data_IF_544047639660
#
_entry.id   IF_544047639660
#
_cell.length_a   1.000
_cell.length_b   1.000
_cell.length_c   1.000
_cell.angle_alpha   90.00
_cell.angle_beta   90.00
_cell.angle_gamma   90.00
#
_symmetry.space_group_name_H-M   'P 1'
#
loop_
_entity.id
_entity.type
_entity.pdbx_description
1 polymer ?
#
# COMPACT_ATOMS: atom_id res chain seq x y z
N UNK A 1 2.97 -61.81 -33.32
CA UNK A 1 1.69 -62.33 -32.67
C UNK A 1 1.75 -61.90 -31.17
N UNK A 2 0.90 -61.85 -30.57
CA UNK A 2 0.48 -61.88 -29.52
C UNK A 2 1.09 -61.86 -28.12
N UNK A 3 1.10 -61.90 -27.10
CA UNK A 3 0.24 -60.63 -26.46
C UNK A 3 0.42 -61.29 -24.52
N UNK A 4 0.39 -59.69 -24.20
CA UNK A 4 -0.32 -60.06 -22.76
C UNK A 4 0.32 -61.11 -21.74
N UNK A 5 0.62 -59.88 -20.55
CA UNK A 5 -0.03 -60.67 -19.07
C UNK A 5 0.13 -59.27 -18.17
N UNK A 6 -0.96 -59.04 -17.57
CA UNK A 6 -1.04 -58.02 -15.99
C UNK A 6 -0.29 -58.32 -14.96
N UNK A 7 0.09 -57.80 -14.12
CA UNK A 7 -0.21 -57.57 -12.88
C UNK A 7 0.18 -56.48 -12.03
N UNK A 8 -0.11 -55.20 -11.89
CA UNK A 8 0.32 -54.53 -10.24
C UNK A 8 1.04 -53.63 -9.76
N UNK A 9 0.45 -52.63 -9.89
CA UNK A 9 0.83 -50.98 -8.91
C UNK A 9 0.66 -51.35 -7.67
N UNK A 10 1.54 -50.49 -6.61
CA UNK A 10 1.83 -48.81 -6.82
C UNK A 10 3.42 -48.24 -6.58
N UNK A 11 3.81 -47.49 -7.10
CA UNK A 11 3.96 -45.95 -6.52
C UNK A 11 5.03 -45.33 -7.47
N UNK A 12 4.30 -43.79 -8.17
CA UNK A 12 4.03 -42.84 -8.04
C UNK A 12 5.82 -41.98 -7.71
N UNK A 13 6.17 -40.92 -8.18
CA UNK A 13 5.57 -40.01 -9.11
C UNK A 13 6.52 -39.10 -9.80
N UNK A 14 7.31 -39.14 -10.66
CA UNK A 14 7.65 -37.69 -11.59
C UNK A 14 6.47 -37.35 -12.59
N UNK A 15 7.26 -36.05 -13.26
CA UNK A 15 6.92 -35.17 -12.83
C UNK A 15 5.90 -34.31 -14.02
N UNK A 16 5.18 -33.01 -13.37
CA UNK A 16 5.03 -31.65 -14.37
C UNK A 16 4.81 -31.06 -13.31
N UNK A 17 4.99 -29.31 -14.16
CA UNK A 17 4.78 -27.97 -14.44
C UNK A 17 3.42 -28.06 -14.53
N UNK A 18 2.99 -26.62 -13.68
CA UNK A 18 1.42 -26.18 -14.22
C UNK A 18 0.51 -26.18 -13.30
N UNK A 19 0.55 -25.37 -11.86
CA UNK A 19 -0.65 -24.84 -11.41
C UNK A 19 -0.77 -24.56 -10.43
N UNK A 20 -0.03 -22.80 -10.58
CA UNK A 20 -0.02 -21.90 -9.63
C UNK A 20 -0.45 -20.89 -9.52
N UNK A 21 -1.19 -20.70 -10.52
CA UNK A 21 -2.52 -19.33 -10.05
C UNK A 21 -4.21 -19.87 -9.88
N UNK A 22 -4.27 -19.58 -9.06
CA UNK A 22 -6.02 -19.19 -8.62
C UNK A 22 -6.88 -20.12 -7.80
N UNK A 23 -5.79 -19.91 -6.23
CA UNK A 23 -7.00 -21.24 -5.33
C UNK A 23 -6.21 -20.80 -4.12
N UNK A 24 -5.95 -19.69 -3.87
CA UNK A 24 -5.19 -19.67 -2.17
C UNK A 24 -6.16 -18.62 -1.33
N UNK A 25 -7.29 -18.11 -1.93
CA UNK A 25 -8.31 -17.12 -1.01
C UNK A 25 -9.66 -17.92 -1.39
N UNK A 26 -9.92 -18.88 -1.22
CA UNK A 26 -11.43 -20.00 -1.40
C UNK A 26 -11.32 -20.34 -0.41
N UNK A 27 -11.35 -20.53 0.99
CA UNK A 27 -12.30 -20.91 2.20
C UNK A 27 -11.51 -20.73 3.67
N UNK A 28 -12.16 -19.58 3.79
CA UNK A 28 -12.45 -19.18 5.45
C UNK A 28 -13.34 -17.57 5.65
N UNK A 29 -14.25 -17.94 4.76
CA UNK A 29 -15.33 -16.54 4.62
C UNK A 29 -16.68 -17.50 5.48
N UNK A 30 -16.66 -17.72 6.17
CA UNK A 30 -17.97 -17.66 6.91
C UNK A 30 -17.68 -18.00 8.45
N UNK A 31 -17.82 -16.35 9.07
CA UNK A 31 -18.22 -16.45 10.63
C UNK A 31 -16.55 -15.75 10.92
N UNK A 32 -16.23 -14.95 10.34
CA UNK A 32 -15.39 -14.04 11.73
C UNK A 32 -15.46 -12.66 11.68
N UNK A 33 -16.35 -11.94 12.67
CA UNK A 33 -16.76 -10.96 13.35
C UNK A 33 -15.82 -9.95 13.67
N UNK A 34 -14.57 -10.15 13.57
CA UNK A 34 -13.55 -9.26 13.68
C UNK A 34 -12.39 -8.87 12.88
N UNK A 35 -11.96 -7.77 12.33
CA UNK A 35 -10.62 -7.75 11.73
C UNK A 35 -9.46 -7.88 12.48
N UNK A 36 -9.80 -7.63 13.81
CA UNK A 36 -8.10 -8.54 14.65
C UNK A 36 -7.57 -9.76 14.38
N UNK A 37 -9.04 -10.56 14.05
CA UNK A 37 -8.55 -11.87 13.72
C UNK A 37 -8.00 -12.14 12.46
N UNK A 38 -8.30 -11.95 11.24
CA UNK A 38 -8.26 -12.00 10.08
C UNK A 38 -6.52 -11.09 9.75
N UNK A 39 -6.13 -9.80 10.51
CA UNK A 39 -4.93 -9.88 10.15
C UNK A 39 -4.34 -10.94 11.16
N UNK A 40 -4.18 -11.19 12.45
CA UNK A 40 -3.79 -12.41 13.37
C UNK A 40 -3.76 -13.32 12.21
N UNK A 41 -4.99 -13.98 11.73
CA UNK A 41 -4.52 -15.16 10.79
C UNK A 41 -3.86 -15.26 9.86
N UNK A 42 -3.33 -13.89 9.11
CA UNK A 42 -2.18 -13.44 8.13
C UNK A 42 -0.90 -13.80 8.85
N UNK A 43 -0.83 -13.03 9.85
CA UNK A 43 0.53 -12.83 11.12
C UNK A 43 1.19 -14.50 11.19
N UNK A 44 -0.08 -15.15 11.23
CA UNK A 44 0.11 -16.48 11.46
C UNK A 44 0.90 -17.61 10.71
N UNK A 45 -0.22 -16.99 9.38
CA UNK A 45 0.75 -17.63 8.18
C UNK A 45 1.53 -17.57 7.49
N UNK A 46 2.02 -16.56 7.86
CA UNK A 46 3.69 -16.00 7.53
C UNK A 46 5.05 -15.88 8.40
N UNK A 47 5.29 -16.79 8.81
CA UNK A 47 6.28 -17.21 9.90
C UNK A 47 7.19 -18.13 9.49
N UNK A 48 8.89 -18.06 8.69
CA UNK A 48 9.35 -19.12 8.29
C UNK A 48 10.37 -19.19 9.32
N UNK A 49 10.18 -20.86 10.10
CA UNK A 49 11.38 -21.27 11.16
C UNK A 49 12.63 -20.41 11.35
N UNK A 50 12.85 -19.46 12.92
CA UNK A 50 13.45 -19.27 13.37
C UNK A 50 15.02 -20.01 13.56
N UNK A 51 15.87 -20.02 12.53
CA UNK A 51 17.06 -20.54 13.26
C UNK A 51 18.09 -19.68 14.21
N UNK A 52 18.15 -20.26 15.08
CA UNK A 52 18.76 -20.14 16.47
C UNK A 52 20.31 -19.64 15.99
N UNK A 53 21.35 -18.69 16.42
CA UNK A 53 22.52 -18.49 15.81
C UNK A 53 22.85 -17.07 16.22
N UNK A 54 23.68 -17.23 17.08
CA UNK A 54 24.08 -16.12 17.92
C UNK A 54 25.47 -16.16 17.20
N UNK A 55 26.01 -14.37 17.56
CA UNK A 55 26.88 -14.29 16.88
C UNK A 55 26.79 -12.57 17.95
N UNK A 56 27.62 -12.48 18.72
CA UNK A 56 28.19 -10.73 19.08
C UNK A 56 29.03 -9.94 18.49
N UNK A 57 28.77 -8.76 17.95
CA UNK A 57 29.03 -8.07 17.59
C UNK A 57 28.70 -6.40 18.57
N UNK A 58 29.72 -6.04 19.37
CA UNK A 58 29.91 -4.69 20.19
C UNK A 58 30.13 -3.82 19.37
N UNK A 59 29.24 -3.15 19.55
CA UNK A 59 29.21 -1.37 18.78
C UNK A 59 29.30 -0.19 20.23
N UNK A 60 30.58 0.44 19.93
CA UNK A 60 31.10 1.06 20.58
C UNK A 60 30.03 2.70 20.33
N UNK A 61 29.61 3.36 21.75
CA UNK A 61 28.96 4.50 21.67
C UNK A 61 29.89 5.66 21.42
N UNK A 62 29.89 6.47 20.80
CA UNK A 62 30.26 7.97 20.50
C UNK A 62 29.57 8.90 20.27
N UNK A 63 28.91 9.51 21.14
CA UNK A 63 28.43 10.76 21.05
C UNK A 63 29.29 11.84 20.19
N UNK A 64 28.54 12.37 19.21
CA UNK A 64 29.29 14.11 18.81
C UNK A 64 27.80 14.75 18.49
N UNK A 65 27.69 15.73 19.50
CA UNK A 65 26.63 16.63 19.02
C UNK A 65 27.55 17.73 18.68
N UNK A 66 27.31 18.55 17.17
CA UNK A 66 27.55 19.61 17.05
C UNK A 66 26.46 19.92 15.47
N UNK A 67 26.02 21.54 15.62
CA UNK A 67 25.35 21.60 14.71
C UNK A 67 25.59 21.86 13.23
N UNK A 68 24.92 22.12 12.42
CA UNK A 68 25.60 21.69 10.99
C UNK A 68 24.28 22.54 10.04
N UNK A 69 24.88 23.51 9.54
CA UNK A 69 24.80 24.04 8.37
C UNK A 69 23.82 23.80 7.40
N UNK A 70 22.87 24.49 7.01
CA UNK A 70 21.87 23.61 5.79
C UNK A 70 22.63 23.78 4.45
N UNK A 71 23.52 23.10 4.23
CA UNK A 71 24.11 22.83 3.18
C UNK A 71 22.63 22.08 2.14
N UNK A 72 22.76 22.35 1.02
CA UNK A 72 22.16 22.72 -0.09
C UNK A 72 22.88 21.63 -0.85
N UNK A 73 22.23 20.58 -0.36
CA UNK A 73 22.85 19.19 -0.90
C UNK A 73 22.66 19.21 -2.51
N UNK A 74 23.00 18.59 -3.70
CA UNK A 74 22.92 18.24 -4.63
C UNK A 74 21.52 17.25 -5.00
N UNK A 75 20.60 17.72 -5.56
CA UNK A 75 18.74 17.08 -5.50
C UNK A 75 19.18 16.80 -7.04
N UNK A 76 19.43 14.87 -6.50
CA UNK A 76 20.00 14.05 -7.97
C UNK A 76 18.71 14.31 -8.91
N UNK A 77 19.17 14.18 -9.71
CA UNK A 77 18.51 14.03 -11.27
C UNK A 77 18.23 13.20 -11.29
N UNK A 78 18.21 11.96 -10.96
CA UNK A 78 17.14 10.54 -10.92
C UNK A 78 15.85 10.53 -10.82
N UNK A 79 15.11 10.12 -11.35
CA UNK A 79 13.50 9.72 -10.57
C UNK A 79 14.05 9.22 -9.30
N UNK A 80 12.85 9.99 -8.40
CA UNK A 80 12.66 9.16 -6.83
C UNK A 80 11.23 8.35 -6.73
N UNK A 81 11.27 7.40 -6.21
CA UNK A 81 9.97 7.01 -5.88
C UNK A 81 10.23 7.08 -4.03
N UNK A 82 9.23 7.49 -3.15
CA UNK A 82 9.36 7.98 -1.54
C UNK A 82 7.85 7.13 -1.12
N UNK A 83 8.29 6.14 -0.92
CA UNK A 83 7.05 5.64 0.01
C UNK A 83 7.02 5.59 1.62
N UNK A 84 5.89 6.00 2.14
CA UNK A 84 6.31 6.18 3.73
C UNK A 84 4.81 5.50 4.22
N UNK A 85 5.14 4.66 4.99
CA UNK A 85 3.29 4.29 5.62
C UNK A 85 3.91 4.47 7.51
N UNK A 86 3.34 5.36 8.00
CA UNK A 86 3.74 5.94 9.37
C UNK A 86 2.46 6.30 10.25
N UNK A 87 2.77 6.15 11.50
CA UNK A 87 1.64 6.80 12.52
C UNK A 87 1.94 8.01 12.74
N UNK A 88 3.03 8.66 12.49
CA UNK A 88 3.64 9.90 12.64
C UNK A 88 2.31 11.27 11.61
N UNK A 89 2.44 12.44 12.17
CA UNK A 89 1.93 13.12 11.23
C UNK A 89 2.17 13.33 9.90
N UNK A 90 2.31 13.61 9.21
CA UNK A 90 2.11 14.20 7.95
C UNK A 90 2.89 15.57 7.70
N UNK A 91 3.58 15.94 7.08
CA UNK A 91 4.21 17.26 6.78
C UNK A 91 3.99 17.60 5.34
N UNK A 92 3.16 18.51 4.50
CA UNK A 92 2.72 18.61 3.09
C UNK A 92 3.57 19.15 2.81
N UNK A 93 4.94 20.00 3.36
CA UNK A 93 5.76 21.04 2.75
C UNK A 93 7.21 19.82 2.73
N UNK A 94 7.39 19.03 3.78
CA UNK A 94 8.68 18.18 3.64
C UNK A 94 8.58 17.24 2.15
N UNK A 95 7.21 16.44 2.51
CA UNK A 95 6.38 15.61 1.17
C UNK A 95 6.62 16.47 -0.21
N UNK A 96 6.58 17.61 -0.07
CA UNK A 96 6.40 18.86 -1.14
C UNK A 96 7.88 18.87 -1.85
N UNK A 97 8.61 19.03 -0.89
CA UNK A 97 10.48 19.49 -1.09
C UNK A 97 10.74 18.26 -1.28
N UNK A 98 10.95 16.55 -0.87
CA UNK A 98 10.98 15.68 -1.69
C UNK A 98 10.71 15.22 -2.77
N UNK A 99 9.82 16.24 -3.47
CA UNK A 99 10.06 15.76 -5.02
C UNK A 99 9.45 17.23 -5.91
N UNK A 100 10.27 17.85 -5.18
CA UNK A 100 10.77 19.36 -6.39
C UNK A 100 11.83 18.97 -6.87
N UNK A 101 11.93 19.32 -7.44
CA UNK A 101 13.52 19.33 -8.86
C UNK A 101 13.45 20.36 -9.92
N UNK A 102 14.65 20.40 -10.08
CA UNK A 102 14.76 22.06 -11.17
C UNK A 102 14.81 21.54 -12.64
N UNK A 103 14.26 20.25 -12.85
CA UNK A 103 14.10 19.83 -14.10
C UNK A 103 12.14 19.74 -14.13
N UNK A 104 11.68 19.86 -13.13
CA UNK A 104 10.12 20.30 -12.75
C UNK A 104 9.87 21.93 -12.89
N UNK A 105 8.35 21.98 -13.80
CA UNK A 105 7.96 23.04 -13.79
C UNK A 105 6.56 23.08 -12.97
N UNK A 106 6.16 21.28 -12.44
CA UNK A 106 5.26 21.65 -11.68
C UNK A 106 5.09 20.56 -10.40
N UNK A 107 4.57 20.82 -9.51
CA UNK A 107 4.17 19.83 -8.58
C UNK A 107 3.00 19.55 -8.21
N UNK A 108 2.58 18.46 -8.12
CA UNK A 108 0.40 18.44 -7.82
C UNK A 108 0.50 17.72 -6.45
N UNK A 109 -0.09 17.88 -5.24
CA UNK A 109 -0.24 17.61 -4.41
C UNK A 109 -2.14 17.12 -4.08
N UNK A 110 -2.52 15.96 -3.79
CA UNK A 110 -3.32 15.86 -3.18
C UNK A 110 -3.36 15.19 -1.90
N UNK A 111 -3.93 16.20 -0.53
CA UNK A 111 -4.12 15.97 0.72
C UNK A 111 -5.25 15.41 1.15
N UNK A 112 -5.84 13.70 1.65
CA UNK A 112 -6.60 13.42 2.17
C UNK A 112 -7.08 13.54 3.82
N UNK A 113 -7.71 14.38 3.73
CA UNK A 113 -8.00 15.22 5.22
C UNK A 113 -9.89 14.63 6.08
N UNK A 114 -9.00 14.28 7.14
CA UNK A 114 -10.32 13.82 7.81
C UNK A 114 -11.51 14.88 7.94
N UNK A 115 -12.68 14.60 7.44
CA UNK A 115 -13.78 15.07 8.00
C UNK A 115 -15.00 14.96 8.75
N UNK A 116 -15.57 16.44 9.60
CA UNK A 116 -15.83 16.84 10.64
C UNK A 116 -17.59 15.52 10.35
N UNK A 117 -17.99 15.32 9.69
CA UNK A 117 -19.62 14.10 9.25
C UNK A 117 -19.35 13.54 7.95
N UNK A 118 -20.14 12.24 8.57
CA UNK A 118 -20.42 11.36 7.34
C UNK A 118 -21.29 10.77 7.41
N UNK A 119 -22.43 10.84 6.26
CA UNK A 119 -23.58 10.28 6.22
C UNK A 119 -24.80 11.03 7.57
N UNK A 120 -24.58 12.13 7.29
CA UNK A 120 -25.04 13.22 8.36
C UNK A 120 -24.81 12.83 9.78
N UNK A 121 -24.05 12.03 10.43
CA UNK A 121 -23.68 11.72 11.84
C UNK A 121 -22.14 12.36 11.82
N UNK A 122 -21.91 13.08 13.22
CA UNK A 122 -20.44 13.88 13.46
C UNK A 122 -19.64 12.42 13.98
N UNK A 123 -18.60 12.83 12.63
CA UNK A 123 -17.32 12.07 13.33
C UNK A 123 -16.00 13.14 14.17
N UNK A 124 -15.58 11.91 15.13
CA UNK A 124 -14.95 12.61 16.11
C UNK A 124 -13.30 12.61 15.55
N UNK A 125 -13.00 11.07 15.11
CA UNK A 125 -11.75 10.53 14.70
C UNK A 125 -11.62 9.51 13.34
N UNK A 126 -10.75 9.56 12.45
CA UNK A 126 -10.48 8.26 11.70
C UNK A 126 -9.46 7.43 12.36
N UNK A 127 -9.35 5.99 12.21
CA UNK A 127 -8.86 5.13 12.91
C UNK A 127 -8.09 4.42 11.24
N UNK A 128 -7.02 4.28 11.16
CA UNK A 128 -6.27 3.46 9.88
C UNK A 128 -5.61 2.41 10.61
N UNK A 129 -5.79 0.99 10.00
CA UNK A 129 -5.25 -0.08 9.87
C UNK A 129 -4.73 -0.62 8.41
N UNK A 130 -3.52 -1.07 8.54
CA UNK A 130 -2.92 -1.74 7.31
C UNK A 130 -2.39 -2.89 7.51
N UNK A 131 -2.01 -3.85 6.71
CA UNK A 131 -1.17 -4.96 6.26
C UNK A 131 0.43 -4.40 5.34
N UNK A 132 1.34 -3.31 6.44
CA UNK A 132 2.45 -2.56 5.87
C UNK A 132 3.03 -3.17 4.78
N UNK A 133 3.79 -4.40 4.26
CA UNK A 133 4.35 -5.41 4.00
C UNK A 133 3.58 -5.17 2.10
N UNK A 134 2.31 -5.63 2.58
CA UNK A 134 1.50 -6.02 1.26
C UNK A 134 0.84 -4.41 0.51
N UNK A 135 0.43 -3.44 1.17
CA UNK A 135 0.51 -2.04 1.29
C UNK A 135 1.39 -1.41 0.22
N UNK A 136 2.83 -1.65 1.16
CA UNK A 136 3.54 -0.97 0.11
C UNK A 136 4.22 -1.35 -0.75
N UNK A 137 3.95 -3.28 -1.13
CA UNK A 137 3.85 -3.72 -2.46
C UNK A 137 2.92 -3.20 -3.16
N UNK A 138 1.64 -2.91 -3.04
CA UNK A 138 0.13 -2.30 -4.37
C UNK A 138 0.98 -1.08 -4.64
N UNK A 139 1.53 -0.27 -3.08
CA UNK A 139 1.71 0.99 -4.00
C UNK A 139 2.95 0.90 -4.76
N UNK A 140 4.07 0.29 -4.83
CA UNK A 140 4.94 0.06 -6.17
C UNK A 140 4.73 -0.13 -6.93
N UNK A 141 3.77 -0.97 -7.32
CA UNK A 141 2.58 -1.64 -8.48
C UNK A 141 2.29 0.09 -9.41
N UNK A 142 1.44 0.83 -8.08
CA UNK A 142 1.01 1.81 -8.79
C UNK A 142 2.39 2.62 -9.56
N UNK A 143 3.01 2.54 -8.83
CA UNK A 143 4.14 3.84 -9.23
C UNK A 143 4.63 3.34 -10.16
N UNK A 144 4.85 2.18 -10.71
CA UNK A 144 5.43 1.38 -12.06
C UNK A 144 4.42 1.68 -13.09
N UNK A 145 3.10 1.44 -12.67
CA UNK A 145 2.30 1.87 -13.30
C UNK A 145 2.14 3.46 -14.03
N UNK A 146 2.08 4.26 -13.16
CA UNK A 146 2.58 5.89 -13.42
C UNK A 146 3.89 5.88 -14.51
N UNK A 147 4.61 5.38 -13.92
CA UNK A 147 5.81 5.50 -14.89
C UNK A 147 6.06 4.96 -16.46
N UNK A 148 5.28 3.96 -16.89
CA UNK A 148 5.00 3.52 -17.58
C UNK A 148 3.93 4.61 -18.40
N UNK A 149 3.11 4.88 -18.29
CA UNK A 149 1.74 5.91 -18.32
C UNK A 149 2.43 7.34 -18.97
N UNK A 150 3.15 8.07 -17.92
CA UNK A 150 3.65 9.68 -18.09
C UNK A 150 5.48 9.57 -17.52
N UNK A 151 5.92 9.17 -18.77
CA UNK A 151 7.49 8.81 -18.92
C UNK A 151 8.32 10.42 -18.22
N UNK A 152 7.31 10.94 -18.55
CA UNK A 152 7.97 12.53 -17.97
C UNK A 152 7.72 12.88 -16.39
N UNK A 153 6.77 12.22 -15.25
CA UNK A 153 7.20 12.26 -14.12
C UNK A 153 8.15 11.89 -13.88
N UNK A 154 8.83 13.03 -13.13
CA UNK A 154 9.80 13.08 -12.44
C UNK A 154 10.08 12.33 -10.83
N UNK A 155 9.82 13.11 -9.82
CA UNK A 155 9.16 12.29 -8.27
C UNK A 155 7.91 11.91 -8.14
N UNK A 156 7.41 10.93 -7.51
CA UNK A 156 6.74 10.13 -6.42
C UNK A 156 6.66 10.56 -5.30
N UNK A 157 5.50 10.79 -4.48
CA UNK A 157 5.92 10.66 -3.10
C UNK A 157 4.02 10.06 -2.53
N UNK A 158 4.25 9.03 -1.95
CA UNK A 158 2.79 8.58 -1.20
C UNK A 158 3.31 8.22 0.06
N UNK A 159 2.36 9.01 0.98
CA UNK A 159 2.60 9.04 2.15
C UNK A 159 1.04 8.66 3.32
N UNK A 160 1.02 7.80 3.85
CA UNK A 160 0.12 7.13 4.23
C UNK A 160 0.02 7.42 6.03
N UNK A 161 -0.54 7.59 6.25
CA UNK A 161 -0.99 7.82 8.54
C UNK A 161 -1.52 6.46 8.33
N UNK A 162 -1.05 5.63 9.77
CA UNK A 162 -1.89 4.65 10.03
C UNK A 162 -2.56 5.19 11.72
N UNK A 163 -3.11 4.83 12.77
CA UNK A 163 -3.74 4.58 13.87
C UNK A 163 -4.60 5.88 13.68
N UNK A 164 -4.66 7.05 15.16
CA UNK A 164 -5.77 7.79 14.58
C UNK A 164 -5.55 8.94 14.45
N UNK A 165 -6.30 9.60 13.28
CA UNK A 165 -6.22 10.81 12.31
C UNK A 165 -7.30 11.35 12.70
N UNK A 166 -7.19 12.31 13.97
CA UNK A 166 -7.75 13.82 13.84
C UNK A 166 -8.88 14.53 12.70
N UNK A 167 -9.75 14.92 13.06
CA UNK A 167 -10.22 15.97 12.03
C UNK A 167 -9.71 17.03 11.68
N UNK A 168 -9.57 17.03 10.18
CA UNK A 168 -8.80 18.07 9.43
C UNK A 168 -7.20 17.39 8.96
N UNK A 169 -6.62 16.38 9.94
CA UNK A 169 -5.44 16.08 9.89
C UNK A 169 -5.26 15.22 8.42
N UNK A 170 -4.45 15.23 8.02
CA UNK A 170 -4.15 14.18 6.24
C UNK A 170 -3.93 12.80 6.79
N UNK A 171 -4.67 11.74 6.25
CA UNK A 171 -4.53 10.52 6.69
C UNK A 171 -3.89 10.20 5.89
N UNK A 172 -3.28 10.80 3.90
CA UNK A 172 -2.58 10.21 3.19
C UNK A 172 -1.91 11.86 2.34
N UNK A 173 -1.11 11.79 1.70
CA UNK A 173 -0.78 13.08 0.85
C UNK A 173 0.19 12.06 0.12
N UNK A 174 -0.09 12.36 -1.27
CA UNK A 174 0.41 11.78 -2.83
C UNK A 174 0.85 13.51 -3.65
N UNK A 175 2.06 13.27 -3.48
CA UNK A 175 2.72 14.42 -3.91
C UNK A 175 3.60 14.07 -5.48
N UNK A 176 3.71 14.22 -6.93
CA UNK A 176 3.93 13.95 -8.33
C UNK A 176 4.22 15.51 -8.90
N UNK A 177 5.80 15.41 -9.79
CA UNK A 177 6.21 15.79 -10.00
C UNK A 177 7.22 15.71 -11.57
N UNK A 178 6.50 16.94 -12.27
CA UNK A 178 6.98 16.85 -13.94
C UNK A 178 7.17 18.06 -14.55
N UNK A 179 7.99 17.65 -15.46
CA UNK A 179 8.32 18.94 -16.26
C UNK A 179 6.73 20.69 -16.28
N UNK A 180 5.88 19.58 -17.09
CA UNK A 180 4.45 19.96 -17.15
C UNK A 180 3.56 19.60 -16.29
N UNK A 181 3.02 20.75 -16.31
CA UNK A 181 1.73 20.34 -15.43
C UNK A 181 0.67 19.79 -15.60
N UNK A 182 0.62 18.69 -17.06
CA UNK A 182 -0.82 18.21 -17.19
C UNK A 182 -0.48 17.01 -16.61
N UNK A 183 1.10 15.87 -16.60
CA UNK A 183 1.13 14.82 -16.47
C UNK A 183 0.99 14.78 -15.10
N UNK A 184 1.43 15.83 -14.08
CA UNK A 184 1.48 15.35 -12.61
C UNK A 184 0.21 15.69 -11.83
N UNK A 185 -0.98 16.32 -12.53
CA UNK A 185 -2.80 16.50 -12.14
C UNK A 185 -2.99 15.44 -12.82
N UNK A 186 -2.89 14.27 -14.07
CA UNK A 186 -3.26 13.13 -14.25
C UNK A 186 -2.75 12.49 -13.30
N UNK A 187 -1.77 12.31 -13.35
CA UNK A 187 -0.38 11.24 -12.36
C UNK A 187 -1.31 11.03 -11.02
N UNK A 188 -0.97 12.57 -10.01
CA UNK A 188 -1.81 12.61 -9.05
C UNK A 188 -3.52 11.62 -8.87
N UNK A 189 -4.42 12.29 -10.19
CA UNK A 189 -5.33 12.05 -9.87
C UNK A 189 -6.20 9.91 -9.84
N UNK A 190 -4.67 9.75 -10.72
CA UNK A 190 -4.58 7.70 -10.84
C UNK A 190 -4.12 7.40 -9.93
N UNK A 191 -3.10 8.20 -8.92
CA UNK A 191 -2.63 7.50 -8.06
C UNK A 191 -3.42 7.02 -6.81
N UNK A 192 -4.16 8.35 -6.72
CA UNK A 192 -4.92 7.82 -5.22
C UNK A 192 -6.25 7.17 -5.80
N UNK A 193 -7.22 7.31 -7.00
CA UNK A 193 -8.04 6.68 -7.50
C UNK A 193 -7.15 4.72 -7.24
N UNK A 194 -6.59 4.66 -7.93
CA UNK A 194 -6.34 3.13 -8.11
C UNK A 194 -5.78 2.67 -5.98
N UNK A 195 -4.73 3.60 -5.08
CA UNK A 195 -4.07 3.71 -4.33
C UNK A 195 -5.74 3.07 -3.16
N UNK A 196 -7.03 3.62 -3.27
CA UNK A 196 -8.36 3.50 -2.88
C UNK A 196 -8.84 2.15 -3.58
N UNK A 197 -8.51 1.71 -4.91
CA UNK A 197 -9.24 0.49 -5.21
C UNK A 197 -8.71 -0.68 -4.87
N UNK A 198 -7.24 -0.46 -4.89
CA UNK A 198 -5.99 -1.81 -4.66
C UNK A 198 -5.54 -2.18 -3.12
N UNK A 199 -5.08 -0.57 -2.88
CA UNK A 199 -4.10 -1.13 -1.74
C UNK A 199 -5.10 -1.37 -0.44
N UNK A 200 -4.70 -2.64 0.73
CA UNK A 200 -5.25 -3.13 1.68
C UNK A 200 -5.27 -2.28 3.00
N UNK A 201 -5.54 -1.36 3.05
CA UNK A 201 -5.62 -0.06 4.12
C UNK A 201 -7.22 0.34 4.69
N UNK A 202 -7.32 -0.11 5.50
CA UNK A 202 -8.89 -0.14 6.02
C UNK A 202 -8.35 0.94 7.56
N UNK A 203 -10.26 1.88 6.65
CA UNK A 203 -10.63 3.05 8.20
C UNK A 203 -11.56 2.69 8.68
N UNK A 204 -11.50 3.14 10.33
CA UNK A 204 -13.03 3.00 10.97
C UNK A 204 -13.22 4.31 11.46
N UNK A 205 -14.52 4.76 11.76
CA UNK A 205 -15.03 5.99 11.73
C UNK A 205 -15.84 5.89 13.22
N UNK A 206 -15.03 6.61 14.07
CA UNK A 206 -15.49 6.49 15.52
C UNK A 206 -16.16 8.38 15.80
N UNK A 207 -17.27 7.71 16.06
CA UNK A 207 -18.63 8.87 16.21
C UNK A 207 -18.75 9.24 17.95
N UNK A 208 -19.34 10.30 17.95
CA UNK A 208 -19.06 10.80 19.76
C UNK A 208 -20.63 9.76 20.31
N UNK A 209 -21.00 9.35 19.59
CA UNK A 209 -22.29 8.68 20.61
C UNK A 209 -21.33 7.40 21.15
N UNK A 210 -20.18 7.09 21.06
CA UNK A 210 -19.29 5.59 20.94
C UNK A 210 -19.79 4.76 20.31
N UNK A 211 -20.34 4.88 19.00
CA UNK A 211 -20.60 3.91 17.84
C UNK A 211 -19.61 3.71 17.44
N UNK A 212 -18.99 2.54 16.72
CA UNK A 212 -18.24 2.20 15.65
C UNK A 212 -18.59 2.13 14.30
N UNK A 213 -17.87 2.34 13.29
CA UNK A 213 -18.51 1.41 12.20
C UNK A 213 -17.30 1.12 11.12
N UNK A 214 -16.45 -0.09 10.70
CA UNK A 214 -15.56 -0.27 9.71
C UNK A 214 -16.29 0.54 8.50
N UNK A 215 -15.54 0.94 7.26
CA UNK A 215 -15.88 0.89 6.42
C UNK A 215 -15.00 0.44 5.04
N UNK A 216 -15.60 -0.13 4.43
CA UNK A 216 -15.06 -0.80 3.28
C UNK A 216 -14.62 0.36 2.09
N UNK A 217 -14.26 0.85 1.28
CA UNK A 217 -13.85 1.51 0.22
C UNK A 217 -15.01 1.23 -0.93
N UNK A 218 -15.70 2.22 -1.59
CA UNK A 218 -16.65 1.85 -2.50
C UNK A 218 -15.69 1.82 -3.74
N UNK A 219 -14.45 1.98 -4.02
CA UNK A 219 -14.01 2.12 -5.34
C UNK A 219 -12.97 0.13 -5.61
N UNK A 220 -13.01 -0.89 -4.64
CA UNK A 220 -12.65 -2.19 -4.55
C UNK A 220 -12.77 -2.60 -5.79
N UNK A 221 -12.51 -3.18 -6.48
CA UNK A 221 -12.98 -4.13 -7.70
C UNK A 221 -13.64 -5.33 -7.85
N UNK A 222 -13.02 -5.91 -6.31
CA UNK A 222 -13.70 -7.20 -5.51
C UNK A 222 -14.48 -7.19 -5.49
N UNK A 223 -15.59 -6.09 -5.22
CA UNK A 223 -16.93 -6.10 -4.65
C UNK A 223 -17.89 -6.87 -5.57
N UNK A 224 -17.52 -7.43 -6.88
CA UNK A 224 -18.56 -7.50 -8.05
C UNK A 224 -17.82 -8.87 -8.55
N UNK A 225 -18.40 -10.17 -7.88
CA UNK A 225 -18.02 -11.54 -8.58
C UNK A 225 -18.55 -11.46 -10.00
N UNK A 226 -19.81 -10.84 -9.82
CA UNK A 226 -20.84 -11.06 -11.22
C UNK A 226 -20.40 -10.36 -12.42
N UNK A 227 -19.75 -9.23 -12.09
CA UNK A 227 -19.49 -8.23 -13.42
C UNK A 227 -18.58 -8.81 -14.15
N UNK A 228 -18.26 -9.62 -14.38
CA UNK A 228 -16.90 -10.61 -15.29
C UNK A 228 -17.83 -10.86 -16.71
N UNK A 229 -18.32 -10.21 -17.61
CA UNK A 229 -19.00 -10.66 -18.88
C UNK A 229 -19.27 -9.72 -19.98
N UNK A 230 -18.75 -9.38 -20.82
CA UNK A 230 -18.40 -8.79 -22.28
C UNK A 230 -17.78 -7.52 -22.23
N UNK A 231 -16.13 -7.80 -22.45
CA UNK A 231 -14.91 -7.19 -23.44
C UNK A 231 -15.31 -7.62 -24.57
N UNK A 232 -16.27 -6.60 -25.55
CA UNK A 232 -16.27 -6.73 -27.35
C UNK A 232 -14.44 -7.10 -27.35
N UNK A 233 -14.64 -7.63 -28.52
CA UNK A 233 -13.07 -8.50 -29.27
C UNK A 233 -12.69 -7.05 -30.13
#
# INVERSE_FOLDING_TARGET
MSSCFATLFPFKYTPFLYLVDSLYVFKCFYHISSVSSFIETFKEAGRPPIRDGRETVSDSIQERDQGGEFAMGERSTEPGDFIKITTDKLSTDEICQLVTSPDCGAVSIFIGTTRNSFDGKKVVLLEYEAYTPMAEMEIKKILFDIRQKWTSVKHIAVYHRLGVVPISDASVVIAISSPHRSDSLDAVKYCINTLKATVPIWKKEVYEEESYSWKENKECFWRKPDECQSIPK
#
